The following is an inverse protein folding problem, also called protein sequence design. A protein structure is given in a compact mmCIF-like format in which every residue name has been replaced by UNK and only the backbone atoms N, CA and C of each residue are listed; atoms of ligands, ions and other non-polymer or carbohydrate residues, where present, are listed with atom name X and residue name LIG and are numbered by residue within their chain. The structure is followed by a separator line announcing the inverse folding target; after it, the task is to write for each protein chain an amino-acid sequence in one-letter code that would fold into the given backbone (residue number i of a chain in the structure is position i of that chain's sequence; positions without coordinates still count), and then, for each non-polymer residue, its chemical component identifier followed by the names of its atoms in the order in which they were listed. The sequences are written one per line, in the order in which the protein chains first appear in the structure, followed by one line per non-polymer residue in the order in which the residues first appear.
data_IF_395994466627
#
_entry.id   IF_395994466627
#
_cell.length_a   1.000
_cell.length_b   1.000
_cell.length_c   1.000
_cell.angle_alpha   90.00
_cell.angle_beta   90.00
_cell.angle_gamma   90.00
#
_symmetry.space_group_name_H-M   'P 1'
#
loop_
_entity.id
_entity.type
_entity.pdbx_description
1 polymer ?
#
# COMPACT_ATOMS: atom_id res chain seq x y z
N UNK A 1 26.79 -61.60 -33.05
CA UNK A 1 27.40 -62.58 -32.78
C UNK A 1 28.16 -62.81 -31.33
N UNK A 2 28.44 -62.90 -29.95
CA UNK A 2 27.05 -62.45 -29.06
C UNK A 2 27.95 -62.16 -27.22
N UNK A 3 26.69 -61.94 -26.59
CA UNK A 3 27.09 -62.15 -25.09
C UNK A 3 28.23 -61.54 -24.40
N UNK A 4 27.65 -60.83 -23.28
CA UNK A 4 27.52 -61.43 -21.68
C UNK A 4 26.70 -59.76 -21.13
N UNK A 5 26.08 -59.30 -20.69
CA UNK A 5 25.19 -59.93 -19.50
C UNK A 5 25.79 -59.69 -18.05
N UNK A 6 25.05 -58.95 -17.32
CA UNK A 6 24.89 -58.97 -16.13
C UNK A 6 25.63 -58.38 -14.95
N UNK A 7 25.12 -57.93 -14.18
CA UNK A 7 25.08 -57.57 -12.76
C UNK A 7 25.39 -56.11 -12.17
N UNK A 8 25.22 -55.35 -11.95
CA UNK A 8 25.38 -54.35 -10.50
C UNK A 8 23.90 -53.77 -10.08
N UNK A 9 23.28 -54.31 -9.71
CA UNK A 9 22.00 -53.91 -8.92
C UNK A 9 22.58 -53.60 -7.30
N UNK A 10 21.89 -52.71 -6.83
CA UNK A 10 21.98 -52.62 -5.53
C UNK A 10 23.49 -51.78 -4.34
N UNK A 11 23.00 -50.95 -4.56
CA UNK A 11 23.21 -49.89 -3.24
C UNK A 11 23.42 -48.49 -3.33
N UNK A 12 22.65 -47.84 -3.31
CA UNK A 12 22.56 -46.34 -3.11
C UNK A 12 20.76 -46.26 -3.03
N UNK A 13 19.94 -46.58 -2.07
CA UNK A 13 18.70 -46.78 -1.54
C UNK A 13 18.84 -46.57 -0.21
N UNK A 14 19.19 -46.00 0.73
CA UNK A 14 18.88 -46.05 2.47
C UNK A 14 19.54 -44.57 2.86
N UNK A 15 19.28 -43.03 2.28
CA UNK A 15 19.45 -42.14 3.40
C UNK A 15 18.78 -40.55 2.89
N UNK A 16 17.74 -40.69 1.79
CA UNK A 16 16.60 -39.99 1.29
C UNK A 16 15.37 -40.00 2.12
N UNK A 17 15.48 -40.75 3.30
CA UNK A 17 14.20 -41.05 3.82
C UNK A 17 13.88 -40.65 5.40
N UNK A 18 15.02 -40.36 5.94
CA UNK A 18 14.80 -39.55 7.36
C UNK A 18 14.96 -37.79 7.89
N UNK A 19 15.09 -37.01 6.13
CA UNK A 19 14.73 -35.87 6.56
C UNK A 19 13.39 -34.97 6.08
N UNK A 20 12.22 -36.12 5.96
CA UNK A 20 10.75 -35.84 5.77
C UNK A 20 10.07 -36.11 6.56
N UNK A 21 10.51 -36.43 7.76
CA UNK A 21 9.61 -37.04 9.14
C UNK A 21 9.83 -36.15 9.94
N UNK A 22 10.26 -35.15 10.03
CA UNK A 22 10.88 -34.15 11.21
C UNK A 22 10.71 -32.69 10.92
N UNK A 23 10.27 -32.28 9.72
CA UNK A 23 9.60 -31.25 9.29
C UNK A 23 7.91 -31.41 9.27
N UNK A 24 7.40 -32.04 9.39
CA UNK A 24 5.52 -32.12 8.99
C UNK A 24 5.19 -32.34 10.33
N UNK A 25 5.47 -31.82 11.47
CA UNK A 25 5.05 -32.02 12.72
C UNK A 25 5.08 -30.87 13.09
N UNK A 26 4.90 -29.70 13.28
CA UNK A 26 4.28 -28.34 13.26
C UNK A 26 3.24 -27.23 12.14
N UNK A 27 2.78 -27.85 11.13
CA UNK A 27 1.51 -26.91 11.14
C UNK A 27 0.59 -26.92 12.17
N UNK A 28 1.08 -26.10 13.28
CA UNK A 28 -0.20 -25.77 14.30
C UNK A 28 -1.43 -25.59 13.16
N UNK A 29 -2.30 -26.46 13.23
CA UNK A 29 -4.25 -26.33 13.06
C UNK A 29 -3.83 -24.62 14.09
N UNK A 30 -3.56 -23.58 12.93
CA UNK A 30 -4.41 -22.19 13.09
C UNK A 30 -5.80 -22.64 12.76
N UNK A 31 -6.58 -23.04 13.80
CA UNK A 31 -8.07 -23.20 13.99
C UNK A 31 -8.62 -22.21 12.54
N UNK A 32 -9.37 -23.25 11.52
CA UNK A 32 -10.17 -22.32 10.57
C UNK A 32 -11.30 -21.63 11.34
N UNK A 33 -11.66 -21.80 12.44
CA UNK A 33 -12.38 -21.23 13.21
C UNK A 33 -12.20 -20.07 13.72
N UNK A 34 -10.53 -19.94 13.91
CA UNK A 34 -9.72 -18.41 14.08
C UNK A 34 -10.16 -17.48 12.75
N UNK A 35 -9.99 -18.13 11.94
CA UNK A 35 -9.92 -17.33 10.39
C UNK A 35 -11.70 -17.23 10.42
N UNK A 36 -12.40 -18.38 10.55
CA UNK A 36 -13.83 -17.61 10.22
C UNK A 36 -14.02 -16.52 11.38
N UNK A 37 -13.82 -16.64 12.92
CA UNK A 37 -13.60 -15.87 13.72
C UNK A 37 -13.20 -14.16 13.05
N UNK A 38 -12.53 -14.43 12.51
CA UNK A 38 -11.84 -12.94 12.06
C UNK A 38 -12.95 -12.55 11.31
N UNK A 39 -13.23 -13.14 10.28
CA UNK A 39 -14.53 -12.14 9.34
C UNK A 39 -15.31 -11.86 9.69
N UNK A 40 -16.16 -12.49 10.93
CA UNK A 40 -17.64 -12.08 11.18
C UNK A 40 -17.27 -10.83 12.46
N UNK A 41 -16.44 -11.00 12.93
CA UNK A 41 -15.52 -9.35 14.32
C UNK A 41 -15.91 -7.94 13.40
N UNK A 42 -16.60 -6.82 13.95
CA UNK A 42 -16.48 -5.88 13.68
C UNK A 42 -15.06 -4.98 14.16
N UNK A 43 -15.04 -3.88 13.11
CA UNK A 43 -13.57 -3.20 13.65
C UNK A 43 -13.46 -2.71 15.39
N UNK A 44 -14.11 -2.41 15.63
CA UNK A 44 -13.81 -1.88 16.52
C UNK A 44 -14.02 -3.29 18.13
N UNK A 45 -13.99 -4.15 17.78
CA UNK A 45 -13.64 -5.91 18.17
C UNK A 45 -12.67 -5.89 17.79
N UNK A 46 -11.61 -6.08 16.88
CA UNK A 46 -10.88 -6.78 16.20
C UNK A 46 -9.61 -5.26 17.05
N UNK A 47 -10.12 -3.88 16.81
CA UNK A 47 -9.15 -2.77 17.43
C UNK A 47 -8.57 -3.36 18.94
N UNK A 48 -10.41 -3.70 19.72
CA UNK A 48 -9.99 -4.18 21.22
C UNK A 48 -8.67 -5.37 20.97
N UNK A 49 -9.34 -6.46 20.34
CA UNK A 49 -8.36 -7.59 20.61
C UNK A 49 -6.96 -7.23 20.36
N UNK A 50 -6.79 -6.57 19.31
CA UNK A 50 -5.03 -5.73 19.10
C UNK A 50 -4.25 -5.23 20.22
N UNK A 51 -5.16 -4.30 21.12
CA UNK A 51 -5.01 -3.40 22.31
C UNK A 51 -4.91 -4.72 23.23
N UNK A 52 -5.39 -5.81 23.50
CA UNK A 52 -5.35 -6.55 24.54
C UNK A 52 -4.25 -7.72 23.88
N UNK A 53 -3.75 -7.78 22.86
CA UNK A 53 -2.29 -8.52 22.55
C UNK A 53 -1.51 -7.64 22.33
N UNK A 54 -1.49 -6.51 22.85
CA UNK A 54 -0.09 -5.65 22.90
C UNK A 54 0.43 -5.11 21.76
N UNK A 55 -0.40 -5.44 20.75
CA UNK A 55 -0.04 -4.95 19.11
C UNK A 55 0.00 -3.61 18.41
N UNK A 56 -1.21 -3.29 19.31
CA UNK A 56 -1.32 -1.89 19.11
C UNK A 56 -1.40 -0.99 20.62
N UNK A 57 -0.89 0.16 20.99
CA UNK A 57 -0.86 1.31 22.01
C UNK A 57 -2.53 2.08 22.04
N UNK A 58 -3.16 1.81 22.88
CA UNK A 58 -4.10 2.82 23.13
C UNK A 58 -4.19 4.63 22.78
N UNK A 59 -5.07 5.10 22.48
CA UNK A 59 -4.80 5.88 21.70
C UNK A 59 -6.49 6.48 21.42
N UNK A 60 -6.86 7.94 22.50
CA UNK A 60 -8.04 7.74 22.26
C UNK A 60 -8.68 8.45 20.95
N UNK A 61 -7.92 9.23 20.06
CA UNK A 61 -8.32 9.81 18.59
C UNK A 61 -8.75 8.35 17.83
N UNK A 62 -7.75 7.66 18.09
CA UNK A 62 -8.13 5.95 17.22
C UNK A 62 -9.15 5.52 17.95
N UNK A 63 -9.80 5.35 19.05
CA UNK A 63 -10.34 4.73 19.45
C UNK A 63 -12.13 5.32 19.22
N UNK A 64 -11.97 6.62 19.08
CA UNK A 64 -13.19 7.61 18.98
C UNK A 64 -13.25 7.48 16.82
N UNK A 65 -12.94 7.22 16.47
CA UNK A 65 -12.41 7.21 15.09
C UNK A 65 -13.07 5.52 14.66
N UNK A 66 -12.05 4.83 15.53
CA UNK A 66 -13.20 3.69 15.42
C UNK A 66 -14.61 3.24 15.76
N UNK A 67 -15.11 3.96 16.62
CA UNK A 67 -16.38 4.25 16.96
C UNK A 67 -17.15 4.50 15.51
N UNK A 68 -16.62 5.71 15.11
CA UNK A 68 -17.29 5.77 13.39
C UNK A 68 -17.11 5.00 12.66
N UNK A 69 -16.05 4.26 12.73
CA UNK A 69 -16.08 3.05 11.66
C UNK A 69 -16.51 2.05 11.66
N UNK A 70 -16.85 1.50 12.79
CA UNK A 70 -17.60 0.70 13.46
C UNK A 70 -19.64 1.36 12.91
N UNK A 71 -19.89 2.65 13.27
CA UNK A 71 -21.25 2.94 12.85
C UNK A 71 -21.45 2.37 11.42
N UNK A 72 -20.52 2.97 10.34
CA UNK A 72 -20.16 2.95 9.25
C UNK A 72 -20.47 1.14 9.27
N UNK A 73 -19.83 0.77 9.73
CA UNK A 73 -20.07 -1.00 9.59
C UNK A 73 -21.07 -1.41 9.32
N UNK A 74 -21.41 -0.98 10.28
CA UNK A 74 -22.70 -1.53 11.14
C UNK A 74 -23.95 -1.13 9.70
N UNK A 75 -24.04 0.13 9.30
CA UNK A 75 -24.96 0.67 8.40
C UNK A 75 -25.01 0.26 6.74
N UNK A 76 -23.90 -0.41 6.76
CA UNK A 76 -23.14 -1.35 5.12
C UNK A 76 -23.90 -2.84 5.60
N UNK A 77 -23.45 -3.50 6.84
CA UNK A 77 -24.10 -4.61 7.32
C UNK A 77 -25.68 -4.65 6.83
N UNK A 78 -25.96 -3.63 7.77
CA UNK A 78 -27.66 -3.94 7.52
C UNK A 78 -28.10 -3.73 6.14
N UNK A 79 -27.61 -2.86 5.06
CA UNK A 79 -28.28 -2.53 3.93
C UNK A 79 -27.50 -4.12 2.71
N UNK A 80 -26.78 -4.60 3.49
CA UNK A 80 -26.42 -5.74 2.48
C UNK A 80 -27.28 -6.98 3.41
N UNK A 81 -28.08 -7.17 4.44
CA UNK A 81 -29.05 -8.00 5.00
C UNK A 81 -30.46 -7.63 4.48
N UNK A 82 -30.38 -6.71 3.86
CA UNK A 82 -31.52 -6.33 3.37
C UNK A 82 -31.82 -5.77 2.09
N UNK A 83 -30.89 -7.17 1.19
CA UNK A 83 -31.61 -7.69 0.03
C UNK A 83 -32.83 -8.26 -0.74
N UNK A 84 -33.64 -7.55 -1.13
CA UNK A 84 -34.50 -7.98 -1.42
C UNK A 84 -34.84 -8.85 -2.39
N UNK A 85 -35.36 -10.51 -1.40
CA UNK A 85 -35.44 -11.56 -2.05
C UNK A 85 -36.91 -11.27 -2.30
N UNK A 86 -37.64 -11.83 -3.69
CA UNK A 86 -38.74 -11.81 -3.91
C UNK A 86 -39.55 -11.24 -3.55
N UNK A 87 -40.15 -11.03 -2.17
CA UNK A 87 -41.04 -10.14 -1.51
C UNK A 87 -40.65 -8.46 -1.34
N UNK A 88 -39.65 -7.98 -1.50
CA UNK A 88 -39.48 -6.59 -2.11
C UNK A 88 -39.91 -6.43 -3.34
N UNK A 89 -39.25 -7.30 -4.21
CA UNK A 89 -39.48 -7.11 -5.56
C UNK A 89 -41.35 -6.81 -6.03
N UNK A 90 -42.18 -7.79 -4.97
CA UNK A 90 -43.41 -7.62 -4.46
C UNK A 90 -44.55 -6.43 -3.96
N UNK A 91 -43.48 -6.23 -3.02
CA UNK A 91 -43.79 -4.58 -2.41
C UNK A 91 -43.28 -3.18 -3.54
N UNK A 92 -42.30 -3.32 -4.14
CA UNK A 92 -42.18 -2.62 -5.31
C UNK A 92 -43.34 -2.31 -6.36
N UNK A 93 -43.61 -3.60 -7.12
CA UNK A 93 -44.85 -3.28 -7.71
C UNK A 93 -46.20 -3.36 -7.20
N UNK A 94 -46.36 -3.49 -5.96
CA UNK A 94 -47.58 -3.45 -5.41
C UNK A 94 -47.85 -2.12 -4.43
N UNK A 95 -47.16 -1.31 -4.05
CA UNK A 95 -47.28 -0.21 -3.28
C UNK A 95 -46.51 1.01 -4.12
N UNK A 96 -46.03 1.08 -5.28
CA UNK A 96 -45.41 2.18 -6.00
C UNK A 96 -44.43 2.99 -4.89
N UNK A 97 -44.03 2.30 -4.25
CA UNK A 97 -42.89 3.34 -3.22
C UNK A 97 -41.76 2.57 -3.02
N UNK A 98 -41.28 3.73 -3.75
CA UNK A 98 -39.45 3.60 -3.83
C UNK A 98 -39.04 4.17 -2.32
N UNK A 99 -38.87 2.52 -1.43
CA UNK A 99 -38.10 3.25 -0.50
C UNK A 99 -36.55 3.62 -0.87
N UNK A 100 -36.05 4.73 -1.23
CA UNK A 100 -34.55 4.54 -1.21
C UNK A 100 -34.50 5.31 0.08
N UNK A 101 -33.95 3.88 0.60
CA UNK A 101 -32.98 4.30 1.91
C UNK A 101 -32.27 5.25 2.15
N UNK A 102 -31.79 6.32 2.79
CA UNK A 102 -30.90 7.61 2.63
C UNK A 102 -29.70 6.93 2.48
N UNK A 103 -29.17 7.36 1.44
CA UNK A 103 -27.87 6.75 0.95
C UNK A 103 -26.84 6.80 2.42
N UNK A 104 -25.86 6.15 2.62
CA UNK A 104 -24.79 5.91 3.46
C UNK A 104 -23.80 7.02 3.26
N UNK A 105 -23.75 7.65 3.76
CA UNK A 105 -22.28 8.97 3.94
C UNK A 105 -21.30 7.94 4.32
N UNK A 106 -20.28 7.88 4.11
CA UNK A 106 -18.97 7.56 3.65
C UNK A 106 -18.54 8.39 5.02
N UNK A 107 -17.00 8.05 4.91
CA UNK A 107 -15.68 8.78 5.46
C UNK A 107 -14.44 9.53 5.09
N UNK A 108 -14.53 10.62 5.13
CA UNK A 108 -13.25 11.14 4.83
C UNK A 108 -12.22 11.43 6.34
N UNK A 109 -11.08 10.35 6.50
CA UNK A 109 -10.25 10.47 7.55
C UNK A 109 -8.94 11.70 7.29
N UNK A 110 -8.68 12.88 7.97
CA UNK A 110 -7.45 13.48 7.35
C UNK A 110 -6.60 14.02 8.73
N UNK A 111 -5.30 14.31 9.17
CA UNK A 111 -4.62 14.36 9.90
C UNK A 111 -3.12 14.12 9.55
N UNK A 112 -2.27 14.23 10.40
CA UNK A 112 -1.04 14.15 10.21
C UNK A 112 -0.11 12.83 9.92
N UNK A 113 1.08 12.66 9.33
CA UNK A 113 1.17 10.93 9.24
C UNK A 113 1.55 10.67 10.29
N UNK A 114 1.42 9.02 10.21
CA UNK A 114 1.67 8.36 11.42
C UNK A 114 0.99 7.96 12.58
N UNK A 115 -0.15 8.27 12.31
CA UNK A 115 -1.87 8.51 13.11
C UNK A 115 -2.19 7.31 13.09
N UNK A 116 -1.87 6.13 12.82
CA UNK A 116 -2.12 5.06 12.74
C UNK A 116 -3.65 4.82 11.17
N UNK A 117 -3.41 5.82 10.37
CA UNK A 117 -4.76 5.86 9.43
C UNK A 117 -4.66 4.92 8.88
N UNK A 118 -3.51 4.43 8.45
CA UNK A 118 -3.80 2.89 7.18
C UNK A 118 -3.87 2.03 8.27
N UNK A 119 -3.65 2.07 9.66
CA UNK A 119 -3.95 0.50 10.12
C UNK A 119 -5.61 0.77 10.36
N UNK A 120 -5.97 1.35 10.84
CA UNK A 120 -7.57 1.65 10.78
C UNK A 120 -8.39 1.34 9.74
N UNK A 121 -7.56 1.88 8.81
CA UNK A 121 -8.62 1.57 7.83
C UNK A 121 -8.43 -0.20 6.97
N UNK A 122 -6.92 -0.46 7.66
CA UNK A 122 -6.82 -2.38 7.52
C UNK A 122 -7.93 -3.27 7.83
N UNK A 123 -8.20 -2.44 9.39
CA UNK A 123 -9.12 -3.16 10.41
C UNK A 123 -10.72 -2.90 9.75
N UNK A 124 -11.22 -2.03 9.15
CA UNK A 124 -12.24 -1.30 8.89
C UNK A 124 -12.16 -2.28 7.20
N UNK A 125 -11.29 -2.34 6.52
CA UNK A 125 -11.82 -2.91 5.22
C UNK A 125 -11.84 -4.30 5.52
N UNK A 126 -10.96 -4.97 6.41
CA UNK A 126 -11.01 -6.33 6.48
C UNK A 126 -12.35 -6.90 7.42
N UNK A 127 -12.82 -6.24 7.95
CA UNK A 127 -14.18 -6.19 8.81
C UNK A 127 -15.49 -6.41 7.47
N UNK A 128 -15.26 -5.53 6.85
CA UNK A 128 -16.67 -5.51 5.67
C UNK A 128 -17.07 -6.96 5.48
N UNK A 129 -18.54 -7.01 5.29
CA UNK A 129 -18.64 -8.22 4.75
C UNK A 129 -18.36 -8.20 3.36
N UNK A 130 -18.49 -9.64 2.42
CA UNK A 130 -18.28 -9.65 1.10
C UNK A 130 -17.34 -9.22 0.38
N UNK A 131 -17.29 -9.51 -0.65
CA UNK A 131 -16.84 -9.37 -1.85
C UNK A 131 -16.18 -7.75 -3.06
N UNK A 132 -17.99 -7.11 -2.90
CA UNK A 132 -17.96 -6.40 -3.21
C UNK A 132 -17.52 -4.40 -2.82
N UNK A 133 -15.92 -4.98 -2.16
CA UNK A 133 -15.69 -4.02 -1.86
C UNK A 133 -13.55 -3.62 -2.45
N UNK A 134 -13.29 -2.67 -2.38
CA UNK A 134 -12.04 -2.21 -3.13
C UNK A 134 -11.26 -1.24 -1.96
N UNK A 135 -10.20 -1.55 -2.05
CA UNK A 135 -9.00 -0.68 -1.47
C UNK A 135 -7.88 0.01 -1.90
N UNK A 136 -7.67 0.65 -2.40
CA UNK A 136 -6.34 1.43 -3.41
C UNK A 136 -6.07 2.64 -2.71
N UNK A 137 -4.38 2.80 -3.33
CA UNK A 137 -4.30 3.94 -3.64
C UNK A 137 -4.70 5.19 -4.39
N UNK A 138 -5.14 6.12 -3.66
CA UNK A 138 -5.83 7.12 -4.95
C UNK A 138 -5.16 7.23 -6.31
N UNK A 139 -3.97 7.39 -6.70
CA UNK A 139 -2.65 7.44 -7.44
C UNK A 139 -3.44 6.12 -7.98
N UNK A 140 -3.00 5.59 -7.79
CA UNK A 140 -3.54 4.35 -9.25
C UNK A 140 -4.65 4.09 -9.08
N UNK A 141 -5.95 4.22 -8.23
CA UNK A 141 -7.19 4.53 -8.97
C UNK A 141 -7.20 5.44 -9.94
N UNK A 142 -6.71 6.42 -9.83
CA UNK A 142 -7.23 7.24 -11.10
C UNK A 142 -6.02 6.89 -12.18
N UNK A 143 -5.07 6.12 -12.47
CA UNK A 143 -4.28 5.80 -13.54
C UNK A 143 -5.20 4.44 -13.96
N UNK A 144 -6.25 3.78 -13.38
CA UNK A 144 -6.41 2.93 -13.77
C UNK A 144 -8.12 3.78 -14.67
N UNK A 145 -8.64 4.98 -13.94
CA UNK A 145 -9.55 5.22 -14.51
C UNK A 145 -8.84 6.28 -16.21
N UNK A 146 -7.86 6.62 -15.93
CA UNK A 146 -7.29 6.61 -16.99
C UNK A 146 -7.36 6.46 -18.19
N UNK A 147 -6.46 4.64 -17.75
CA UNK A 147 -6.45 3.74 -18.91
C UNK A 147 -7.27 3.29 -18.87
N UNK A 148 -8.85 3.03 -18.53
CA UNK A 148 -10.22 2.60 -18.58
C UNK A 148 -10.61 4.07 -19.80
N UNK A 149 -10.41 4.83 -19.76
CA UNK A 149 -11.23 6.17 -20.28
C UNK A 149 -10.74 6.30 -21.36
N UNK A 150 -9.40 6.04 -21.50
CA UNK A 150 -8.49 6.14 -23.00
C UNK A 150 -9.22 4.46 -24.01
N UNK A 151 -9.35 3.35 -22.93
CA UNK A 151 -10.32 2.54 -24.11
C UNK A 151 -11.44 2.65 -24.97
N UNK A 152 -11.74 3.52 -23.61
CA UNK A 152 -13.71 4.04 -24.57
C UNK A 152 -13.52 5.59 -25.42
N UNK A 153 -12.69 5.25 -26.49
CA UNK A 153 -12.66 6.64 -27.06
C UNK A 153 -13.71 6.60 -28.13
N UNK A 154 -14.56 7.45 -28.38
CA UNK A 154 -15.21 7.64 -29.61
C UNK A 154 -16.93 7.46 -28.66
N UNK A 155 -16.69 6.78 -27.32
CA UNK A 155 -18.18 6.82 -26.73
C UNK A 155 -18.96 7.48 -26.41
N UNK A 156 -19.96 7.63 -26.43
CA UNK A 156 -20.76 9.05 -25.52
C UNK A 156 -20.42 8.61 -24.04
N UNK A 157 -20.29 9.57 -23.01
CA UNK A 157 -20.40 9.37 -21.78
C UNK A 157 -18.82 8.21 -21.13
N UNK A 158 -18.20 8.79 -21.26
CA UNK A 158 -17.34 7.28 -21.27
C UNK A 158 -16.88 7.72 -19.80
N UNK A 159 -17.09 8.56 -18.86
CA UNK A 159 -16.92 8.33 -17.25
C UNK A 159 -18.21 7.52 -16.73
N UNK A 160 -19.36 7.89 -17.19
CA UNK A 160 -20.15 7.10 -16.84
C UNK A 160 -20.39 5.30 -17.10
N UNK A 161 -19.82 5.54 -18.07
CA UNK A 161 -19.37 3.66 -18.38
C UNK A 161 -18.12 3.14 -17.17
N UNK A 162 -16.66 3.80 -16.97
CA UNK A 162 -15.72 3.90 -16.22
C UNK A 162 -16.37 3.82 -14.86
N UNK A 163 -17.57 4.97 -14.37
CA UNK A 163 -18.03 4.30 -13.12
C UNK A 163 -19.39 2.90 -13.22
N UNK A 164 -19.90 2.96 -13.84
CA UNK A 164 -20.77 1.70 -14.32
C UNK A 164 -19.67 0.53 -13.63
N UNK A 165 -18.39 0.09 -14.45
CA UNK A 165 -17.53 -0.90 -14.12
C UNK A 165 -17.12 -1.01 -12.86
N UNK A 166 -16.58 0.31 -12.19
CA UNK A 166 -16.68 0.40 -10.63
C UNK A 166 -17.52 0.43 -9.18
N UNK A 167 -18.54 0.53 -10.18
CA UNK A 167 -19.99 0.22 -8.86
C UNK A 167 -20.47 -1.14 -8.95
N UNK A 168 -19.93 -2.34 -10.19
CA UNK A 168 -20.35 -3.32 -10.28
C UNK A 168 -19.23 -4.03 -9.44
N UNK A 169 -18.25 -3.75 -9.42
CA UNK A 169 -16.86 -3.98 -8.88
C UNK A 169 -17.14 -4.34 -7.32
N UNK A 170 -17.17 -2.93 -6.97
CA UNK A 170 -17.06 -2.44 -5.58
C UNK A 170 -18.58 -1.76 -4.87
N UNK A 171 -19.19 -1.80 -4.06
CA UNK A 171 -19.93 -0.78 -3.14
C UNK A 171 -19.27 0.14 -2.17
N UNK A 172 -18.10 -0.42 -1.64
CA UNK A 172 -17.53 0.39 -0.99
C UNK A 172 -16.02 0.60 -1.28
N UNK A 173 -15.96 2.24 -1.61
CA UNK A 173 -14.27 2.20 -2.09
C UNK A 173 -13.50 3.03 -1.09
N UNK A 174 -12.50 2.04 -0.88
CA UNK A 174 -11.51 2.86 0.37
C UNK A 174 -10.67 3.27 -0.09
N UNK A 175 -10.12 4.63 -0.24
CA UNK A 175 -8.75 5.38 -0.63
C UNK A 175 -7.70 5.68 0.58
N UNK A 176 -6.59 5.36 0.13
CA UNK A 176 -5.46 5.77 1.18
C UNK A 176 -5.05 6.78 0.05
N UNK A 177 -4.48 7.47 1.23
CA UNK A 177 -3.37 8.68 0.63
C UNK A 177 -4.37 9.66 -0.80
N UNK A 178 -5.56 9.81 -0.24
CA UNK A 178 -6.38 10.45 -1.03
C UNK A 178 -5.96 12.30 -1.40
N UNK A 179 -4.97 12.51 -2.32
CA UNK A 179 -4.66 13.83 -2.74
C UNK A 179 -4.48 13.63 -4.24
N UNK A 180 -4.74 15.56 -4.49
CA UNK A 180 -5.07 15.50 -6.00
C UNK A 180 -3.69 16.69 -6.28
N UNK A 181 -2.97 16.23 -7.50
CA UNK A 181 -1.81 17.00 -7.79
C UNK A 181 -1.95 17.60 -9.07
N UNK A 182 -2.56 15.99 -9.56
CA UNK A 182 -2.35 16.52 -11.38
C UNK A 182 -3.67 17.19 -12.05
N UNK A 183 -3.55 17.75 -12.89
CA UNK A 183 -4.68 18.63 -13.91
C UNK A 183 -5.99 17.71 -14.47
N UNK A 184 -5.17 17.21 -14.86
CA UNK A 184 -5.92 15.55 -15.70
C UNK A 184 -7.11 15.18 -14.32
N UNK A 185 -6.65 14.67 -13.52
CA UNK A 185 -7.44 13.94 -12.17
C UNK A 185 -8.22 14.91 -11.71
N UNK A 186 -7.60 16.19 -11.23
CA UNK A 186 -8.84 17.13 -10.90
C UNK A 186 -9.91 17.39 -11.96
N UNK A 187 -10.25 17.46 -13.24
CA UNK A 187 -11.04 17.90 -13.89
C UNK A 187 -11.65 16.60 -14.35
N UNK A 188 -11.41 15.14 -14.18
CA UNK A 188 -12.29 14.07 -14.24
C UNK A 188 -13.17 14.16 -13.11
N UNK A 189 -12.50 14.54 -11.77
CA UNK A 189 -12.46 13.81 -10.46
C UNK A 189 -14.41 14.14 -9.90
N UNK A 190 -14.98 15.10 -10.33
CA UNK A 190 -15.79 15.52 -9.45
C UNK A 190 -16.76 15.15 -10.57
N UNK A 191 -17.10 14.76 -11.96
CA UNK A 191 -17.74 13.71 -12.76
C UNK A 191 -17.51 12.56 -12.45
N UNK A 192 -16.34 11.73 -12.00
CA UNK A 192 -15.98 10.52 -11.89
C UNK A 192 -16.86 10.21 -9.96
N UNK A 193 -16.71 11.22 -9.38
CA UNK A 193 -17.59 10.97 -7.69
C UNK A 193 -19.11 11.48 -7.72
N UNK A 194 -19.87 11.58 -8.63
CA UNK A 194 -21.15 12.07 -9.07
C UNK A 194 -21.52 10.86 -9.20
N UNK A 195 -20.85 10.21 -10.76
CA UNK A 195 -21.31 9.23 -11.65
C UNK A 195 -21.40 7.98 -10.13
N UNK A 196 -20.04 7.88 -9.29
CA UNK A 196 -20.15 6.62 -8.29
C UNK A 196 -21.35 6.89 -7.40
N UNK A 197 -21.37 8.34 -6.23
CA UNK A 197 -22.42 8.66 -5.82
C UNK A 197 -23.44 8.24 -6.19
N UNK A 198 -24.17 9.04 -7.63
CA UNK A 198 -25.45 8.41 -8.27
C UNK A 198 -25.59 7.20 -8.46
N UNK A 199 -24.61 6.09 -8.09
CA UNK A 199 -24.71 4.31 -7.76
C UNK A 199 -24.38 3.91 -6.49
N UNK A 200 -24.66 4.98 -5.88
CA UNK A 200 -24.88 4.61 -4.49
C UNK A 200 -23.21 3.68 -4.16
N UNK A 201 -22.25 3.89 -4.70
CA UNK A 201 -20.85 3.75 -3.93
C UNK A 201 -20.37 4.40 -2.91
N UNK A 202 -20.45 3.50 -1.61
CA UNK A 202 -19.76 4.43 -0.35
C UNK A 202 -18.13 4.52 -0.81
N UNK A 203 -17.64 6.09 -0.23
CA UNK A 203 -16.06 6.26 -0.11
C UNK A 203 -15.96 6.51 1.17
N UNK A 204 -14.74 5.84 1.48
CA UNK A 204 -14.41 5.54 3.03
C UNK A 204 -12.87 6.12 2.18
N UNK A 205 -12.13 7.52 2.55
CA UNK A 205 -11.01 7.63 2.51
C UNK A 205 -9.83 8.50 3.69
N UNK A 206 -8.93 8.08 3.22
CA UNK A 206 -7.29 8.65 4.43
C UNK A 206 -7.05 9.67 3.54
N UNK A 207 -6.58 10.92 4.33
CA UNK A 207 -5.41 11.70 3.71
C UNK A 207 -4.77 12.48 4.99
N UNK A 208 -4.18 13.10 4.36
CA UNK A 208 -2.79 14.14 5.10
C UNK A 208 -3.46 15.36 5.04
N UNK A 209 -4.59 16.22 4.04
CA UNK A 209 -5.71 16.91 3.66
C UNK A 209 -6.32 17.35 3.82
N UNK A 210 -6.90 18.08 4.81
CA UNK A 210 -8.28 18.80 4.88
C UNK A 210 -9.12 19.22 3.71
N UNK A 211 -10.50 18.54 3.53
CA UNK A 211 -11.06 18.49 1.58
C UNK A 211 -11.02 20.06 1.16
N UNK A 212 -10.98 20.81 2.07
CA UNK A 212 -11.35 22.55 2.00
C UNK A 212 -9.63 22.84 1.04
N UNK A 213 -8.82 22.08 1.75
CA UNK A 213 -7.60 22.50 1.21
C UNK A 213 -7.26 21.23 -0.19
N UNK A 214 -8.21 20.62 -0.41
CA UNK A 214 -7.20 19.53 -1.79
C UNK A 214 -7.36 20.51 -2.83
N UNK A 215 -6.45 20.58 -3.29
CA UNK A 215 -5.70 20.72 -4.55
C UNK A 215 -5.30 22.64 -4.59
N UNK A 216 -5.01 23.09 -3.43
CA UNK A 216 -4.95 24.42 -3.08
C UNK A 216 -4.34 25.42 -4.15
N UNK A 217 -3.26 25.12 -4.59
CA UNK A 217 -2.60 25.91 -5.43
C UNK A 217 -2.82 25.14 -6.93
N UNK A 218 -4.01 24.22 -7.17
CA UNK A 218 -3.80 23.91 -8.48
C UNK A 218 -4.21 24.89 -9.75
N UNK A 219 -4.32 24.51 -10.89
CA UNK A 219 -4.46 25.14 -12.24
C UNK A 219 -6.25 24.94 -12.24
N UNK A 220 -6.72 25.78 -12.03
CA UNK A 220 -8.17 25.68 -12.27
C UNK A 220 -8.76 25.13 -11.22
N UNK A 221 -8.94 25.82 -9.46
CA UNK A 221 -9.09 24.84 -8.54
C UNK A 221 -10.40 25.22 -8.70
N UNK A 222 -11.36 26.27 -9.14
CA UNK A 222 -12.51 26.54 -9.06
C UNK A 222 -13.49 25.69 -9.71
N UNK A 223 -13.14 24.84 -10.43
CA UNK A 223 -13.93 23.25 -11.32
C UNK A 223 -13.62 22.54 -10.78
N UNK A 224 -12.48 21.91 -9.58
CA UNK A 224 -12.23 21.41 -8.51
C UNK A 224 -13.42 22.14 -7.34
N UNK A 225 -13.72 22.35 -6.93
CA UNK A 225 -14.62 22.85 -5.80
C UNK A 225 -16.12 21.90 -6.22
N UNK A 226 -15.98 21.64 -7.01
CA UNK A 226 -17.19 20.86 -6.96
C UNK A 226 -16.99 19.20 -6.43
N UNK A 227 -16.07 18.75 -6.89
CA UNK A 227 -15.27 17.46 -6.29
C UNK A 227 -15.08 17.55 -4.43
N UNK A 228 -14.79 18.77 -4.19
CA UNK A 228 -14.74 18.77 -2.99
C UNK A 228 -16.13 18.98 -1.98
N UNK A 229 -17.46 19.28 -2.54
CA UNK A 229 -18.54 19.54 -2.32
C UNK A 229 -19.31 17.96 -2.39
N UNK A 230 -18.75 17.79 -3.38
CA UNK A 230 -19.35 15.70 -3.37
C UNK A 230 -18.90 15.17 -2.61
N UNK A 231 -17.20 14.94 -2.08
CA UNK A 231 -17.00 14.40 -0.64
C UNK A 231 -17.50 14.88 0.69
N UNK A 232 -17.42 16.65 0.87
CA UNK A 232 -18.13 17.03 2.01
C UNK A 232 -19.70 16.21 2.17
N UNK A 233 -20.62 16.81 1.09
CA UNK A 233 -21.70 15.78 0.81
C UNK A 233 -22.19 14.39 1.07
N UNK A 234 -21.49 13.61 0.55
CA UNK A 234 -21.51 12.02 0.27
C UNK A 234 -20.60 11.48 1.94
N UNK A 235 -19.74 12.12 2.28
CA UNK A 235 -19.06 11.58 3.63
C UNK A 235 -18.59 12.46 4.67
N UNK A 236 -18.41 12.13 5.84
CA UNK A 236 -17.93 12.95 7.29
C UNK A 236 -16.97 12.82 7.25
N UNK A 237 -16.13 14.62 7.68
CA UNK A 237 -14.98 14.28 7.53
C UNK A 237 -14.58 14.47 9.43
N UNK A 238 -13.37 13.76 9.09
CA UNK A 238 -12.78 13.05 10.81
C UNK A 238 -11.74 13.60 10.80
N UNK A 239 -11.32 14.69 11.64
CA UNK A 239 -9.60 14.41 11.72
C UNK A 239 -9.62 13.98 13.11
N UNK A 240 -8.29 13.28 12.90
CA UNK A 240 -7.24 12.57 13.61
C UNK A 240 -6.34 13.28 13.89
N UNK A 241 -6.88 14.54 15.02
CA UNK A 241 -5.60 15.48 15.70
C UNK A 241 -5.14 14.71 16.98
N UNK A 242 -3.72 14.81 17.15
CA UNK A 242 -2.79 13.92 18.48
C UNK A 242 -2.77 12.69 18.18
N UNK A 243 -1.60 12.14 18.28
CA UNK A 243 -1.33 10.85 18.65
C UNK A 243 0.47 10.40 18.49
N UNK A 244 1.34 9.03 18.83
CA UNK A 244 2.33 9.11 18.85
C UNK A 244 2.33 8.83 16.98
N UNK A 245 3.24 8.59 16.25
CA UNK A 245 3.73 8.18 15.07
C UNK A 245 4.21 6.79 15.15
N UNK A 246 3.42 5.99 15.40
CA UNK A 246 3.95 4.50 15.58
C UNK A 246 5.34 3.93 14.48
N UNK A 247 4.93 4.60 13.56
CA UNK A 247 6.00 4.42 12.59
C UNK A 247 7.34 4.93 12.57
N UNK A 248 7.64 6.13 13.01
CA UNK A 248 9.12 6.82 13.77
C UNK A 248 9.72 6.03 14.59
N UNK A 249 8.74 5.18 15.40
CA UNK A 249 9.40 5.11 17.32
C UNK A 249 9.82 3.36 16.63
N UNK A 250 9.04 2.69 15.49
CA UNK A 250 10.19 1.55 15.28
C UNK A 250 11.09 2.12 13.88
N UNK A 251 11.16 3.05 13.26
CA UNK A 251 12.14 3.31 12.35
C UNK A 251 13.65 4.05 13.31
N UNK A 252 13.17 4.74 14.57
CA UNK A 252 14.04 5.33 15.19
C UNK A 252 14.75 4.21 16.48
N UNK A 253 14.34 3.27 16.47
CA UNK A 253 15.01 1.55 16.79
C UNK A 253 15.21 0.98 16.41
N UNK A 254 15.13 1.49 14.73
CA UNK A 254 16.04 -0.07 13.70
C UNK A 254 16.95 0.71 13.22
N UNK A 255 18.12 0.15 13.10
CA UNK A 255 19.38 0.39 12.05
C UNK A 255 18.91 0.54 11.03
N UNK A 256 18.48 1.68 10.20
CA UNK A 256 18.34 1.49 8.99
C UNK A 256 19.52 1.33 7.76
N UNK A 257 20.99 1.46 8.29
CA UNK A 257 22.02 0.97 7.34
C UNK A 257 22.27 -0.15 8.36
N UNK A 258 22.86 -1.24 7.52
CA UNK A 258 22.88 -2.67 7.93
C UNK A 258 24.69 -2.63 7.02
N UNK A 259 25.71 -2.67 7.46
CA UNK A 259 27.32 -3.04 6.97
C UNK A 259 28.00 -3.44 8.29
N UNK A 260 29.30 -4.97 7.30
CA UNK A 260 28.93 -5.48 6.48
C UNK A 260 27.79 -6.40 6.66
N UNK A 261 27.25 -6.70 5.06
CA UNK A 261 26.43 -7.70 5.24
C UNK A 261 26.69 -9.32 5.84
N UNK A 262 25.86 -9.69 6.21
CA UNK A 262 26.19 -10.92 7.27
C UNK A 262 24.72 -11.87 7.10
N UNK A 263 24.97 -13.22 7.25
CA UNK A 263 23.89 -13.80 7.13
C UNK A 263 22.74 -13.68 8.24
N UNK A 264 23.10 -12.65 9.07
CA UNK A 264 21.65 -11.98 9.83
C UNK A 264 21.22 -10.86 9.52
N UNK A 265 22.16 -10.34 8.09
CA UNK A 265 21.55 -9.35 7.33
C UNK A 265 20.04 -9.46 6.93
N UNK A 266 19.65 -10.24 6.22
CA UNK A 266 18.56 -10.45 5.41
C UNK A 266 17.47 -10.65 6.43
N UNK A 267 17.59 -11.74 7.53
CA UNK A 267 16.39 -11.66 8.30
C UNK A 267 16.55 -10.13 9.28
N UNK A 268 16.87 -9.22 9.53
CA UNK A 268 17.19 -7.76 10.10
C UNK A 268 16.49 -7.24 8.90
N UNK A 269 16.18 -7.18 7.38
CA UNK A 269 15.83 -6.49 6.72
C UNK A 269 14.57 -7.40 6.89
N UNK A 270 14.07 -8.63 6.72
CA UNK A 270 13.07 -8.77 6.49
C UNK A 270 11.99 -8.33 7.95
N UNK A 271 12.72 -8.37 8.97
CA UNK A 271 12.26 -7.73 10.15
C UNK A 271 11.56 -6.66 10.26
N UNK A 272 12.17 -5.55 9.48
CA UNK A 272 12.44 -4.22 8.64
C UNK A 272 10.71 -4.40 8.11
N UNK A 273 10.93 -4.96 6.97
CA UNK A 273 9.81 -5.05 6.14
C UNK A 273 8.74 -5.42 6.81
N UNK A 274 8.63 -6.19 7.57
CA UNK A 274 7.37 -6.46 7.77
C UNK A 274 6.49 -5.77 9.59
N UNK A 275 7.83 -4.73 10.14
CA UNK A 275 7.29 -3.57 10.95
C UNK A 275 6.69 -2.32 10.65
N UNK A 276 7.57 -2.05 8.76
CA UNK A 276 6.92 -1.24 8.18
C UNK A 276 5.68 -1.69 7.39
N UNK A 277 5.37 -2.51 7.11
CA UNK A 277 4.23 -3.41 6.56
C UNK A 277 3.57 -4.10 7.52
N UNK A 278 2.59 -3.76 8.02
CA UNK A 278 1.71 -4.12 8.93
C UNK A 278 0.61 -5.51 8.78
N UNK A 279 0.14 -5.03 7.14
CA UNK A 279 -0.13 -6.04 6.50
C UNK A 279 0.40 -7.28 5.97
N UNK A 280 0.74 -8.06 6.73
CA UNK A 280 1.55 -9.44 6.24
C UNK A 280 0.71 -10.31 4.95
N UNK A 281 -0.50 -10.40 4.77
CA UNK A 281 -1.53 -10.93 4.48
C UNK A 281 -1.48 -10.66 3.06
N UNK A 282 -0.69 -9.17 2.83
CA UNK A 282 -0.91 -8.83 1.10
C UNK A 282 0.86 -8.44 0.92
N UNK A 283 1.60 -8.74 1.65
CA UNK A 283 3.39 -9.07 1.75
C UNK A 283 3.28 -10.17 0.45
N UNK A 284 3.88 -9.71 -0.95
CA UNK A 284 4.26 -10.86 -2.04
C UNK A 284 5.95 -10.86 -2.07
N UNK A 285 6.40 -12.23 -1.85
CA UNK A 285 7.83 -12.56 -2.05
C UNK A 285 8.07 -12.65 -3.76
N UNK A 286 8.75 -12.12 -3.90
CA UNK A 286 9.22 -12.07 -5.44
C UNK A 286 8.19 -12.04 -6.47
N UNK A 287 7.54 -10.85 -6.58
CA UNK A 287 6.51 -10.50 -6.96
C UNK A 287 7.44 -9.55 -7.83
N UNK A 288 6.60 -9.52 -8.99
CA UNK A 288 6.93 -8.50 -10.08
C UNK A 288 6.08 -7.31 -9.58
N UNK A 289 6.56 -5.95 -10.11
CA UNK A 289 5.70 -4.93 -9.63
C UNK A 289 5.76 -3.71 -11.75
N UNK A 290 4.51 -3.57 -11.60
CA UNK A 290 4.81 -2.80 -12.85
C UNK A 290 4.92 -1.05 -12.84
N UNK A 291 6.11 -0.38 -13.34
CA UNK A 291 6.29 0.95 -13.06
C UNK A 291 6.68 1.66 -14.73
N UNK A 292 5.75 2.48 -15.30
CA UNK A 292 5.80 2.86 -16.37
C UNK A 292 5.70 2.03 -17.33
N UNK A 293 4.74 0.76 -17.25
CA UNK A 293 4.89 -0.19 -18.11
C UNK A 293 6.26 -1.52 -18.23
N UNK A 294 7.02 -0.94 -17.45
CA UNK A 294 7.95 -1.84 -17.38
C UNK A 294 7.88 -3.00 -15.75
N UNK A 295 8.49 -4.11 -15.92
CA UNK A 295 8.82 -4.84 -14.62
C UNK A 295 9.69 -5.25 -13.99
N UNK A 296 9.36 -4.88 -12.93
CA UNK A 296 10.66 -4.84 -12.34
C UNK A 296 10.10 -5.74 -10.73
N UNK A 297 11.80 -6.97 -10.90
CA UNK A 297 11.89 -8.01 -10.01
C UNK A 297 11.65 -7.21 -8.76
N UNK A 298 10.74 -7.76 -7.19
CA UNK A 298 11.03 -7.24 -5.84
C UNK A 298 11.80 -8.75 -5.31
N UNK A 299 12.32 -8.52 -3.92
CA UNK A 299 12.31 -9.28 -3.08
C UNK A 299 11.47 -9.93 -2.25
N UNK A 300 10.17 -8.51 -1.95
CA UNK A 300 8.63 -8.11 -1.41
C UNK A 300 8.27 -7.35 -1.69
N UNK A 301 7.57 -7.74 -1.81
CA UNK A 301 6.53 -5.83 -1.87
C UNK A 301 4.87 -6.39 -1.19
N UNK A 302 4.58 -5.07 -0.66
CA UNK A 302 3.13 -4.60 -0.47
C UNK A 302 2.59 -3.17 -1.13
N UNK A 303 1.90 -2.96 -0.74
CA UNK A 303 1.24 -1.53 -1.33
C UNK A 303 2.07 -0.31 -0.85
N UNK A 304 2.96 -0.50 0.34
CA UNK A 304 3.57 0.57 1.23
C UNK A 304 5.02 0.58 0.75
N UNK A 305 5.62 -0.48 1.23
CA UNK A 305 6.87 -0.83 1.36
C UNK A 305 7.14 -1.91 0.18
N UNK A 306 8.78 -1.56 -0.68
CA UNK A 306 9.13 -2.46 -1.42
C UNK A 306 10.34 -2.75 -1.33
N UNK A 307 10.84 -4.31 -1.01
CA UNK A 307 12.53 -4.80 -1.21
C UNK A 307 12.90 -4.63 -2.19
N UNK A 308 14.46 -4.10 -3.07
CA UNK A 308 14.96 -5.03 -3.85
C UNK A 308 16.30 -5.20 -3.63
N UNK A 309 16.44 -6.56 -4.17
CA UNK A 309 18.44 -6.49 -4.75
C UNK A 309 18.82 -5.16 -5.74
N UNK A 310 20.00 -5.11 -4.95
CA UNK A 310 20.65 -3.83 -6.31
C UNK A 310 20.38 -3.85 -7.39
N UNK A 311 21.00 -5.25 -8.01
CA UNK A 311 21.16 -5.55 -8.62
C UNK A 311 19.53 -5.07 -10.19
N UNK A 312 18.55 -5.60 -9.13
CA UNK A 312 16.96 -5.51 -9.70
C UNK A 312 16.74 -3.61 -9.95
N UNK A 313 17.21 -3.30 -9.05
CA UNK A 313 16.84 -1.60 -9.66
C UNK A 313 17.85 -0.40 -10.16
N UNK A 314 19.19 -1.27 -9.88
CA UNK A 314 20.40 -0.08 -9.93
C UNK A 314 21.35 -0.76 -11.15
N UNK A 315 21.29 -2.09 -11.61
CA UNK A 315 22.22 -2.18 -12.88
C UNK A 315 21.36 -2.60 -13.80
N UNK A 316 19.81 -2.93 -13.92
CA UNK A 316 19.20 -2.80 -15.30
C UNK A 316 18.68 -1.55 -16.13
N UNK A 317 18.38 -1.74 -16.91
CA UNK A 317 17.69 -0.72 -17.82
C UNK A 317 16.94 0.43 -16.96
N UNK A 318 16.87 1.23 -16.39
CA UNK A 318 16.06 2.06 -15.21
C UNK A 318 16.67 3.31 -15.97
N UNK A 319 15.54 4.21 -15.81
CA UNK A 319 15.77 6.08 -15.90
C UNK A 319 15.13 6.48 -14.57
N UNK A 320 15.62 7.85 -14.52
CA UNK A 320 15.58 8.60 -13.26
C UNK A 320 13.86 8.69 -13.16
N UNK A 321 13.28 8.78 -14.40
CA UNK A 321 11.48 8.36 -14.11
C UNK A 321 10.94 7.28 -13.49
N UNK A 322 11.66 6.14 -13.61
CA UNK A 322 11.14 5.18 -12.95
C UNK A 322 10.78 5.17 -11.57
N UNK A 323 12.56 6.37 -10.78
CA UNK A 323 12.71 6.01 -9.56
C UNK A 323 11.64 7.73 -9.05
N UNK A 324 11.58 8.42 -9.87
CA UNK A 324 10.09 9.16 -9.77
C UNK A 324 8.76 8.90 -9.48
N UNK A 325 8.62 7.51 -9.98
CA UNK A 325 7.17 7.11 -9.93
C UNK A 325 7.12 6.41 -8.86
N UNK A 326 8.30 5.54 -8.62
CA UNK A 326 8.59 4.26 -7.71
C UNK A 326 8.55 5.26 -6.24
N UNK A 327 9.36 6.89 -6.29
CA UNK A 327 9.39 7.12 -4.53
C UNK A 327 7.36 8.10 -4.56
N UNK A 328 7.11 8.04 -5.57
CA UNK A 328 5.66 8.51 -5.30
C UNK A 328 4.62 7.60 -4.67
N UNK A 329 5.04 6.24 -5.04
CA UNK A 329 4.60 5.17 -4.78
C UNK A 329 4.53 4.77 -3.36
N UNK A 330 6.14 4.39 -3.05
CA UNK A 330 6.30 3.71 -1.96
C UNK A 330 6.68 4.41 -0.73
N UNK A 331 6.31 4.43 0.25
CA UNK A 331 6.44 5.56 1.47
C UNK A 331 8.00 4.54 2.08
N UNK A 332 8.65 3.15 2.29
CA UNK A 332 9.54 2.56 2.18
C UNK A 332 10.14 2.15 0.81
N UNK A 333 11.25 1.81 0.76
CA UNK A 333 12.18 1.10 0.13
C UNK A 333 13.08 0.35 1.03
N UNK A 334 13.49 -0.77 0.91
CA UNK A 334 14.52 -1.71 1.40
C UNK A 334 15.49 -2.17 0.11
N UNK A 335 16.74 -1.89 0.42
CA UNK A 335 17.59 -2.04 -1.03
C UNK A 335 18.52 -2.63 -0.09
N UNK A 336 18.59 -4.35 -0.69
CA UNK A 336 19.95 -5.09 -0.38
C UNK A 336 20.78 -5.15 -1.19
N UNK A 337 21.95 -6.01 -0.77
CA UNK A 337 23.26 -6.31 -1.72
C UNK A 337 24.08 -5.22 -2.39
N UNK A 338 24.17 -3.60 -1.93
CA UNK A 338 24.58 -2.54 -2.33
C UNK A 338 26.02 -2.71 -2.08
N UNK A 339 26.70 -3.16 -2.84
CA UNK A 339 28.22 -3.31 -3.57
C UNK A 339 29.02 -1.82 -3.26
N UNK A 340 30.26 -1.97 -2.62
CA UNK A 340 31.14 -1.07 -3.09
C UNK A 340 31.53 -0.97 -4.92
N UNK A 341 30.84 0.70 -4.81
CA UNK A 341 31.04 0.94 -6.29
C UNK A 341 32.34 1.34 -6.87
N UNK A 342 32.46 1.41 -8.09
CA UNK A 342 33.50 2.01 -8.85
C UNK A 342 33.84 2.79 -9.90
N UNK A 343 34.86 2.99 -10.22
CA UNK A 343 34.93 3.41 -11.56
C UNK A 343 33.89 2.98 -13.00
N UNK A 344 34.80 1.68 -12.67
CA UNK A 344 33.58 0.21 -14.05
C UNK A 344 32.15 0.36 -13.72
N UNK A 345 32.09 1.01 -12.49
CA UNK A 345 30.53 0.19 -12.44
C UNK A 345 29.55 1.78 -12.33
N UNK A 346 30.33 2.74 -13.30
CA UNK A 346 29.78 4.19 -12.79
C UNK A 346 28.16 3.96 -13.16
N UNK A 347 27.75 3.43 -14.14
CA UNK A 347 26.66 3.14 -14.70
C UNK A 347 25.39 3.09 -13.75
N UNK A 348 25.92 2.24 -12.71
CA UNK A 348 24.91 2.06 -11.23
C UNK A 348 25.33 2.95 -10.61
N UNK A 349 26.16 2.93 -10.46
CA UNK A 349 26.59 4.17 -9.38
C UNK A 349 25.80 5.80 -9.82
N UNK A 350 25.65 6.13 -10.88
CA UNK A 350 24.74 7.14 -11.47
C UNK A 350 23.19 6.78 -10.76
N UNK A 351 22.93 5.49 -11.42
CA UNK A 351 21.42 5.02 -11.04
C UNK A 351 21.17 5.32 -9.47
N UNK A 352 22.07 4.16 -8.63
CA UNK A 352 22.23 5.03 -7.26
C UNK A 352 21.89 6.07 -6.55
N UNK A 353 22.52 6.97 -7.68
CA UNK A 353 22.65 8.59 -6.91
C UNK A 353 21.38 8.95 -6.97
N UNK A 354 20.98 8.64 -8.83
CA UNK A 354 19.44 9.15 -9.00
C UNK A 354 18.75 8.54 -8.27
N UNK A 355 18.25 7.34 -7.70
CA UNK A 355 17.50 6.83 -6.78
C UNK A 355 17.37 7.72 -5.70
N UNK A 356 18.27 7.78 -4.41
CA UNK A 356 18.40 8.40 -3.35
C UNK A 356 18.25 9.72 -3.81
N UNK A 357 18.69 10.53 -4.84
CA UNK A 357 17.82 11.61 -4.91
C UNK A 357 16.22 12.03 -5.15
N UNK A 358 15.93 11.11 -5.65
CA UNK A 358 14.69 10.86 -5.82
C UNK A 358 13.63 10.33 -4.59
N UNK A 359 14.39 9.77 -3.48
CA UNK A 359 13.83 8.91 -2.40
C UNK A 359 13.50 10.44 -1.49
N UNK A 360 14.98 10.97 -1.52
CA UNK A 360 15.03 11.68 -0.23
C UNK A 360 14.33 13.50 -1.01
N UNK A 361 14.52 13.91 -1.91
CA UNK A 361 13.16 14.91 -2.22
C UNK A 361 12.16 14.59 -1.89
N UNK A 362 11.32 13.04 -2.17
CA UNK A 362 10.02 12.77 -1.45
C UNK A 362 9.68 12.03 0.08
N UNK A 363 10.91 12.58 0.52
CA UNK A 363 10.93 11.62 2.18
C UNK A 363 10.42 10.56 2.33
N UNK A 364 11.25 9.47 1.17
CA UNK A 364 10.99 7.78 1.11
C UNK A 364 11.87 7.38 2.23
N UNK A 365 11.47 6.61 3.27
CA UNK A 365 12.28 5.76 3.73
C UNK A 365 12.82 4.82 3.48
N UNK A 366 14.61 5.16 3.48
CA UNK A 366 15.20 3.87 2.78
C UNK A 366 15.90 3.41 3.76
N UNK A 367 15.83 1.83 3.63
CA UNK A 367 16.95 1.01 4.60
C UNK A 367 17.56 0.48 3.24
N UNK A 368 18.89 0.60 3.87
CA UNK A 368 19.98 -0.27 3.41
C UNK A 368 20.95 -1.71 3.98
N UNK A 369 21.39 -2.19 3.16
CA UNK A 369 22.25 -3.72 3.31
C UNK A 369 22.98 -3.18 2.24
N UNK A 370 24.56 -2.93 2.80
CA UNK A 370 25.88 -2.54 2.24
C UNK A 370 26.89 -3.32 2.78
N UNK A 371 27.83 -3.80 1.61
CA UNK A 371 29.25 -3.77 1.77
C UNK A 371 29.77 -3.80 3.04
N UNK A 372 29.70 -2.37 2.44
CA UNK A 372 31.00 -1.11 3.08
C UNK A 372 30.14 0.07 3.72
N UNK A 373 31.06 0.81 4.35
CA UNK A 373 30.18 1.95 5.24
C UNK A 373 30.03 2.88 4.45
N UNK A 374 28.94 3.78 4.33
CA UNK A 374 28.52 4.81 3.75
C UNK A 374 29.67 5.78 3.38
N UNK A 375 30.93 6.05 4.32
CA UNK A 375 31.73 7.01 3.52
C UNK A 375 32.78 6.20 2.75
N UNK A 376 32.47 4.50 2.13
CA UNK A 376 32.87 4.01 1.69
C UNK A 376 32.76 3.53 0.04
N UNK A 377 30.91 3.46 0.17
CA UNK A 377 30.45 3.30 -1.22
C UNK A 377 31.04 3.59 -2.27
N UNK A 378 31.66 4.55 -2.49
CA UNK A 378 32.20 5.42 -3.85
C UNK A 378 33.69 5.31 -4.23
N UNK A 379 34.39 4.30 -4.60
CA UNK A 379 35.80 4.97 -4.72
C UNK A 379 36.46 4.93 -5.92
N UNK A 380 35.33 5.34 -6.79
CA UNK A 380 35.98 6.08 -8.28
C UNK A 380 36.42 7.79 -8.01
N UNK A 381 37.04 8.53 -8.54
CA UNK A 381 36.61 9.69 -9.52
C UNK A 381 35.76 10.46 -10.00
N UNK A 382 35.20 9.63 -11.00
CA UNK A 382 34.52 10.45 -12.21
C UNK A 382 32.98 10.51 -11.47
N UNK A 383 32.55 10.27 -10.40
CA UNK A 383 31.21 10.82 -10.11
C UNK A 383 31.58 11.19 -8.29
N UNK A 384 32.97 11.51 -8.14
CA UNK A 384 33.39 11.88 -6.48
C UNK A 384 32.12 12.82 -5.76
N UNK A 385 31.73 13.97 -6.51
CA UNK A 385 31.40 15.19 -6.49
C UNK A 385 29.81 14.77 -6.21
N UNK A 386 29.10 14.04 -7.15
CA UNK A 386 27.78 13.69 -6.58
C UNK A 386 27.42 12.55 -5.73
N UNK A 387 28.54 11.54 -5.45
CA UNK A 387 28.30 11.01 -4.54
C UNK A 387 28.93 11.46 -3.01
N UNK A 388 29.60 12.18 -2.85
CA UNK A 388 29.44 13.29 -1.59
C UNK A 388 28.34 13.49 -0.66
N UNK A 389 27.55 14.31 -2.37
CA UNK A 389 26.17 14.84 -1.98
C UNK A 389 25.30 13.63 -1.47
N UNK A 390 25.39 12.31 -2.31
CA UNK A 390 24.47 10.89 -1.63
C UNK A 390 24.71 10.57 -0.35
N UNK A 391 26.19 10.75 -0.11
CA UNK A 391 26.74 10.24 1.15
C UNK A 391 25.66 11.33 2.12
N UNK A 392 26.27 12.51 1.85
CA UNK A 392 25.27 13.45 3.00
C UNK A 392 23.73 13.39 3.27
N UNK A 393 23.21 13.05 2.09
CA UNK A 393 21.55 12.71 2.07
C UNK A 393 21.33 11.39 2.53
N UNK A 394 21.89 10.31 2.61
CA UNK A 394 21.80 8.96 3.36
C UNK A 394 22.10 8.74 4.72
N UNK A 395 23.11 9.88 5.35
CA UNK A 395 23.28 10.39 6.90
C UNK A 395 22.05 10.73 7.36
N UNK A 396 21.64 11.88 6.52
CA UNK A 396 20.28 12.63 6.81
C UNK A 396 19.00 11.34 6.91
N UNK A 397 19.03 10.92 5.77
CA UNK A 397 17.72 10.32 6.08
C UNK A 397 17.75 8.94 7.13
N UNK A 398 18.75 9.19 7.62
CA UNK A 398 18.85 8.20 9.30
C UNK A 398 18.25 9.18 10.01
N UNK A 399 18.12 10.65 10.28
CA UNK A 399 18.33 11.28 11.34
C UNK A 399 16.51 11.21 11.66
N UNK A 400 16.06 11.53 13.34
CA UNK A 400 14.85 11.42 13.28
C UNK A 400 13.97 12.41 12.94
N UNK A 401 14.38 13.25 12.58
CA UNK A 401 13.90 14.63 11.64
C UNK A 401 13.46 14.33 10.39
N UNK A 402 14.64 13.77 9.35
CA UNK A 402 13.90 13.23 8.24
C UNK A 402 13.26 11.94 8.32
N UNK A 403 13.20 11.29 9.46
CA UNK A 403 12.20 10.23 9.54
C UNK A 403 10.59 10.21 9.92
N UNK A 404 10.79 11.41 10.63
CA UNK A 404 9.09 12.19 10.90
C UNK A 404 9.02 12.84 9.82
N UNK A 405 8.95 13.05 9.31
CA UNK A 405 9.01 14.13 7.79
C UNK A 405 7.94 13.23 7.01
N UNK A 406 6.78 14.12 6.41
CA UNK A 406 5.72 13.32 5.72
C UNK A 406 6.11 12.88 4.32
N UNK A 407 5.66 11.66 3.78
CA UNK A 407 6.16 11.62 2.34
C UNK A 407 5.23 12.59 1.43
N UNK A 408 6.08 12.96 0.31
CA UNK A 408 5.84 13.28 -0.60
C UNK A 408 5.24 12.68 -2.48
N UNK A 409 4.11 12.13 -2.19
CA UNK A 409 3.87 11.39 -3.03
C UNK A 409 3.73 12.31 -4.77
#
# INVERSE_FOLDING_TARGET
MPFISRVWKLSVFSTAANWQSTFLGKETFLDKETILGKETMGPLQRYNLDLQNNTISADDAQLALMGQLQQLYEQISRSQKANPGLKAWLQKKLLGRDQQSAPIRGLYIWGGVGRGKTYLMDVFFESLPGKAKMRTHFHRFMQRVHRDLGSLQGVKNPLEQVADKIARESRVLCFDEFFVRDIGDAMILAGLLEALFARQVILVATSNIEPDRLYEDGLQRQRFMRAIDLIKKHTKTVEISRGVDYRLRSLTQATLYHCPITAATEAKLLECFFELAPDREHAKKGAEIEILERRIGTQYCNQDVVWFAFEQICEGARSAFDYVELAKIYHAVILSGVPLMREESSDSARRFISLVDELYDRRVKLIIAAEVPIAELYSGEKLQFEFERTKSRLIEMQSEEYLSDEHVS
#
